data_IF_681936524619
#
_entry.id   IF_681936524619
#
_cell.length_a   1.000
_cell.length_b   1.000
_cell.length_c   1.000
_cell.angle_alpha   90.00
_cell.angle_beta   90.00
_cell.angle_gamma   90.00
#
_symmetry.space_group_name_H-M   'P 1'
#
loop_
_entity.id
_entity.type
_entity.pdbx_description
1 polymer ?
#
# COMPACT_ATOMS: atom_id res chain seq x y z
N UNK A 1 18.19 -8.64 -4.05
CA UNK A 1 17.13 -8.78 -4.40
C UNK A 1 16.34 -10.36 -3.94
N UNK A 2 15.59 -10.84 -3.29
CA UNK A 2 15.07 -11.93 -2.94
C UNK A 2 13.82 -11.82 -4.17
N UNK A 3 14.15 -12.61 -4.87
CA UNK A 3 12.48 -13.25 -6.05
C UNK A 3 12.28 -14.67 -6.13
N UNK A 4 11.13 -14.84 -6.00
CA UNK A 4 10.27 -16.00 -6.08
C UNK A 4 8.73 -16.29 -6.70
N UNK A 5 8.29 -16.84 -7.19
CA UNK A 5 7.49 -17.15 -8.23
C UNK A 5 5.75 -17.82 -7.14
N UNK A 6 4.77 -17.25 -6.85
CA UNK A 6 3.70 -18.24 -6.11
C UNK A 6 2.11 -18.07 -7.16
N UNK A 7 2.27 -19.55 -7.10
CA UNK A 7 0.52 -19.58 -7.60
C UNK A 7 0.08 -20.98 -7.27
N UNK A 8 -1.45 -21.09 -7.44
CA UNK A 8 -2.41 -20.20 -7.87
C UNK A 8 -2.59 -19.80 -6.15
N UNK A 9 -3.48 -18.32 -6.53
CA UNK A 9 -3.50 -17.19 -5.56
C UNK A 9 -4.77 -17.78 -5.22
N UNK A 10 -5.36 -18.96 -4.14
CA UNK A 10 -6.53 -18.84 -4.20
C UNK A 10 -7.51 -19.52 -5.41
N UNK A 11 -9.18 -19.09 -5.90
CA UNK A 11 -9.67 -19.13 -6.74
C UNK A 11 -8.56 -19.02 -8.25
N UNK A 12 -7.38 -18.40 -8.70
CA UNK A 12 -6.95 -16.78 -9.30
C UNK A 12 -6.01 -18.77 -9.86
N UNK A 13 -6.18 -18.65 -11.20
CA UNK A 13 -5.52 -20.02 -12.00
C UNK A 13 -4.16 -19.30 -12.73
N UNK A 14 -3.39 -18.13 -12.10
CA UNK A 14 -2.59 -17.35 -12.31
C UNK A 14 -0.91 -17.53 -11.42
N UNK A 15 0.26 -17.49 -12.16
CA UNK A 15 1.19 -16.96 -11.21
C UNK A 15 1.60 -16.09 -10.72
N UNK A 16 1.83 -15.24 -9.90
CA UNK A 16 2.35 -14.23 -9.43
C UNK A 16 3.71 -14.09 -8.80
N UNK A 17 4.32 -13.58 -9.74
CA UNK A 17 6.17 -12.89 -9.27
C UNK A 17 6.05 -11.77 -8.21
N UNK A 18 6.91 -12.74 -7.08
CA UNK A 18 7.06 -11.99 -6.07
C UNK A 18 8.56 -11.41 -5.74
N UNK A 19 9.26 -9.83 -5.76
CA UNK A 19 10.05 -9.21 -5.97
C UNK A 19 10.27 -7.97 -4.50
N UNK A 20 11.24 -8.86 -3.44
CA UNK A 20 11.28 -8.01 -2.20
C UNK A 20 12.43 -7.00 -2.53
N UNK A 21 11.97 -5.70 -2.44
CA UNK A 21 12.88 -4.56 -2.43
C UNK A 21 12.91 -3.69 -1.31
N UNK A 22 13.78 -3.06 -0.82
CA UNK A 22 13.84 -2.23 0.15
C UNK A 22 14.00 -0.41 -0.63
N UNK A 23 12.98 0.68 -0.27
CA UNK A 23 13.43 1.83 -0.79
C UNK A 23 12.39 2.63 -0.61
N UNK A 24 11.35 3.79 -1.25
CA UNK A 24 10.58 4.50 -1.33
C UNK A 24 9.64 4.11 -2.60
N UNK A 25 8.64 3.30 -1.44
CA UNK A 25 7.40 3.41 -2.31
C UNK A 25 6.91 3.97 -3.94
N UNK A 26 7.28 5.42 -3.64
CA UNK A 26 6.30 6.18 -4.15
C UNK A 26 7.23 6.81 -5.45
N UNK A 27 8.54 5.97 -5.71
CA UNK A 27 9.37 6.18 -6.84
C UNK A 27 9.31 4.83 -7.68
N UNK A 28 8.55 3.21 -7.25
CA UNK A 28 8.58 2.10 -7.51
C UNK A 28 7.34 2.13 -9.31
N UNK A 29 8.08 1.56 -10.02
CA UNK A 29 7.24 1.53 -11.33
C UNK A 29 6.45 0.82 -11.32
N UNK A 30 5.37 0.98 -10.81
CA UNK A 30 3.96 -0.75 -10.75
C UNK A 30 2.94 0.19 -10.75
N UNK A 31 2.29 -0.26 -11.51
CA UNK A 31 0.54 0.17 -11.86
C UNK A 31 -0.33 0.35 -10.65
N UNK A 32 -0.05 0.21 -9.41
CA UNK A 32 -0.82 0.53 -8.14
C UNK A 32 0.36 0.29 -6.93
N UNK A 33 0.35 1.59 -5.67
CA UNK A 33 0.66 1.55 -4.71
C UNK A 33 -0.45 1.39 -4.11
N UNK A 34 0.29 0.33 -2.89
CA UNK A 34 -0.67 0.46 -1.40
C UNK A 34 -0.25 1.27 -0.17
N UNK A 35 -0.75 2.28 0.55
CA UNK A 35 -0.82 2.32 1.77
C UNK A 35 -1.20 2.06 2.81
N UNK A 36 -0.52 2.00 4.13
CA UNK A 36 -1.54 1.93 5.10
C UNK A 36 -1.84 3.30 5.97
N UNK A 37 -3.25 3.68 5.82
CA UNK A 37 -3.80 4.82 6.26
C UNK A 37 -4.62 3.99 7.69
N UNK A 38 -5.33 4.96 8.71
CA UNK A 38 -5.97 4.55 9.45
C UNK A 38 -7.41 4.81 9.49
N UNK A 39 -8.81 4.71 10.34
CA UNK A 39 -10.06 3.89 10.03
C UNK A 39 -10.59 5.65 9.76
N UNK A 40 -10.02 6.43 9.22
CA UNK A 40 -10.13 8.10 8.89
C UNK A 40 -10.09 8.63 7.84
N UNK A 41 -9.22 7.39 7.24
CA UNK A 41 -8.68 7.35 5.84
C UNK A 41 -7.30 8.22 5.72
N UNK A 42 -7.07 8.95 6.61
CA UNK A 42 -6.22 10.09 6.48
C UNK A 42 -4.86 9.54 6.55
N UNK A 43 -3.91 10.10 5.53
CA UNK A 43 -2.64 9.59 5.23
C UNK A 43 -1.60 10.10 6.84
N UNK A 44 -0.23 9.37 6.90
CA UNK A 44 0.36 9.93 8.11
C UNK A 44 0.94 10.75 7.41
N UNK A 45 1.38 12.09 8.58
CA UNK A 45 2.24 13.52 7.65
C UNK A 45 3.63 13.14 6.83
N UNK A 46 4.19 11.77 6.96
CA UNK A 46 5.04 11.36 6.06
C UNK A 46 4.74 11.13 5.00
N UNK A 47 3.96 10.05 4.58
CA UNK A 47 3.35 9.13 3.73
C UNK A 47 2.84 10.65 2.79
N UNK A 48 1.85 11.47 3.37
CA UNK A 48 1.37 12.04 2.46
C UNK A 48 2.05 13.63 1.77
N UNK A 49 3.49 13.37 2.69
CA UNK A 49 4.41 14.81 1.82
C UNK A 49 5.22 13.83 1.19
N UNK A 50 5.75 12.33 1.28
CA UNK A 50 6.25 11.66 0.09
C UNK A 50 5.40 11.29 -0.87
N UNK A 51 4.13 11.50 -0.93
CA UNK A 51 3.28 11.01 -2.29
C UNK A 51 2.86 12.44 -3.00
N UNK A 52 2.85 13.68 -2.12
CA UNK A 52 2.60 15.19 -2.50
C UNK A 52 3.71 15.60 -3.02
N UNK A 53 4.98 14.99 -2.35
CA UNK A 53 6.47 16.01 -3.75
C UNK A 53 6.48 15.38 -4.67
N UNK A 54 5.93 13.98 -5.24
CA UNK A 54 5.91 13.23 -6.59
C UNK A 54 4.99 14.00 -7.28
N UNK A 55 3.62 13.38 -6.66
CA UNK A 55 2.51 13.94 -7.53
C UNK A 55 2.25 15.24 -7.60
N UNK A 56 2.83 16.13 -6.60
CA UNK A 56 2.06 17.46 -6.62
C UNK A 56 1.17 17.48 -5.52
N UNK A 57 1.27 18.30 -4.65
CA UNK A 57 0.29 18.45 -4.28
C UNK A 57 -1.25 18.47 -4.36
N UNK A 58 -1.26 19.49 -5.01
CA UNK A 58 -2.56 20.05 -5.56
C UNK A 58 -3.36 18.98 -6.34
N UNK A 59 -2.69 18.24 -7.16
CA UNK A 59 -3.67 17.00 -8.28
C UNK A 59 -3.96 16.25 -7.08
N UNK A 60 -3.08 15.26 -6.25
CA UNK A 60 -3.13 14.33 -5.49
C UNK A 60 -3.99 14.83 -4.54
N UNK A 61 -4.37 16.36 -3.80
CA UNK A 61 -5.36 16.47 -3.11
C UNK A 61 -6.89 16.46 -4.01
N UNK A 62 -6.90 16.68 -4.89
CA UNK A 62 -8.35 16.80 -5.67
C UNK A 62 -8.41 15.40 -6.31
N UNK A 63 -7.63 14.77 -6.65
CA UNK A 63 -7.45 12.95 -6.48
C UNK A 63 -8.13 12.36 -5.57
N UNK A 64 -7.55 12.50 -4.32
CA UNK A 64 -7.91 11.84 -2.74
C UNK A 64 -9.17 12.42 -2.38
N UNK A 65 -9.57 13.55 -2.51
CA UNK A 65 -11.07 14.34 -2.32
C UNK A 65 -12.06 13.60 -3.15
N UNK A 66 -11.95 13.03 -4.39
CA UNK A 66 -12.35 13.11 -5.68
C UNK A 66 -12.97 11.32 -4.63
N UNK A 67 -12.19 10.38 -4.65
CA UNK A 67 -12.03 9.61 -3.89
C UNK A 67 -12.86 9.19 -2.53
N UNK A 68 -12.90 10.10 -1.63
CA UNK A 68 -13.39 10.38 -0.77
C UNK A 68 -15.01 10.80 -1.03
N UNK A 69 -15.03 11.44 -2.04
CA UNK A 69 -16.53 12.26 -1.48
C UNK A 69 -17.10 10.52 -2.80
N UNK A 70 -16.73 9.84 -3.06
CA UNK A 70 -17.47 9.04 -3.86
C UNK A 70 -17.27 7.67 -2.98
N UNK A 71 -16.96 7.42 -2.13
CA UNK A 71 -17.12 7.32 -0.81
C UNK A 71 -18.47 7.01 0.09
N UNK A 72 -19.20 6.43 -0.54
CA UNK A 72 -20.53 6.95 0.45
C UNK A 72 -20.76 5.70 1.95
N UNK A 73 -19.84 4.53 2.10
CA UNK A 73 -19.57 3.95 2.73
C UNK A 73 -18.35 3.86 4.00
N UNK A 74 -18.49 3.62 5.07
CA UNK A 74 -17.47 3.41 5.95
C UNK A 74 -16.88 2.53 5.55
N UNK A 75 -15.05 2.46 5.25
CA UNK A 75 -14.27 1.68 5.38
C UNK A 75 -13.71 0.84 6.62
N UNK A 76 -14.50 -0.85 6.69
CA UNK A 76 -13.47 -1.67 7.39
C UNK A 76 -12.01 -1.66 7.74
N UNK A 77 -11.43 -2.55 8.50
CA UNK A 77 -10.32 -3.01 8.72
C UNK A 77 -9.93 -3.82 7.43
N UNK A 78 -8.73 -3.66 6.93
CA UNK A 78 -8.20 -4.75 5.26
C UNK A 78 -9.47 -3.77 4.43
N UNK A 79 -10.41 -3.53 4.44
CA UNK A 79 -10.92 -2.39 2.95
C UNK A 79 -9.84 -1.60 2.76
N UNK A 80 -10.29 -0.96 1.32
CA UNK A 80 -9.41 -0.10 0.17
C UNK A 80 -10.01 1.16 -0.12
N UNK A 81 -9.45 2.31 0.17
CA UNK A 81 -9.97 2.98 -0.88
C UNK A 81 -9.25 3.80 -1.81
N UNK A 82 -9.84 2.95 -3.00
CA UNK A 82 -9.31 3.26 -4.60
C UNK A 82 -9.02 4.64 -4.28
N UNK A 83 -7.12 5.66 -5.00
CA UNK A 83 -7.68 6.57 -5.65
C UNK A 83 -6.90 6.64 -6.36
N UNK A 84 -7.59 7.11 -8.11
CA UNK A 84 -6.88 7.40 -9.24
C UNK A 84 -5.88 8.58 -9.24
N UNK A 85 -4.62 8.16 -10.01
CA UNK A 85 -3.55 8.96 -10.18
C UNK A 85 -3.36 9.10 -11.32
N UNK A 86 -3.63 8.99 -12.16
CA UNK A 86 -3.43 8.87 -13.43
C UNK A 86 -3.59 10.80 -14.01
N UNK A 87 -3.97 11.06 -13.49
CA UNK A 87 -3.92 12.82 -13.95
C UNK A 87 -2.43 13.31 -12.71
N UNK A 88 -1.62 12.56 -12.73
CA UNK A 88 -0.88 13.20 -11.18
C UNK A 88 0.80 12.72 -11.85
N UNK A 89 2.01 12.82 -11.40
CA UNK A 89 2.92 12.82 -11.95
C UNK A 89 3.74 11.64 -11.90
N UNK A 90 2.88 10.86 -10.61
CA UNK A 90 3.43 9.29 -10.15
C UNK A 90 3.45 8.51 -11.26
N UNK A 91 4.38 7.78 -11.61
CA UNK A 91 4.20 6.79 -12.32
C UNK A 91 2.98 5.37 -12.16
N UNK A 92 2.78 5.27 -10.62
CA UNK A 92 1.40 4.62 -10.96
C UNK A 92 -0.05 5.04 -10.62
N UNK A 93 -0.43 4.27 -11.58
CA UNK A 93 -2.14 4.60 -12.06
C UNK A 93 -3.27 4.56 -11.21
N UNK A 94 -2.93 3.75 -10.23
CA UNK A 94 -3.65 3.95 -8.88
C UNK A 94 -2.55 4.15 -7.24
N UNK A 95 -3.20 4.87 -6.08
CA UNK A 95 -2.90 4.82 -4.94
C UNK A 95 -3.92 3.93 -3.86
N UNK A 96 -3.95 2.46 -3.62
CA UNK A 96 -4.87 1.94 -2.78
C UNK A 96 -4.50 2.43 -0.62
N UNK A 97 -5.25 2.93 -0.49
CA UNK A 97 -5.80 3.58 0.65
C UNK A 97 -6.18 1.91 1.46
N UNK A 98 -5.29 1.08 1.94
CA UNK A 98 -5.80 0.60 3.44
C UNK A 98 -5.83 0.41 4.08
N UNK A 99 -6.87 0.36 4.66
CA UNK A 99 -7.14 0.94 6.33
C UNK A 99 -6.87 -0.40 6.99
N UNK A 100 -5.74 0.31 7.51
CA UNK A 100 -4.84 -0.68 8.72
C UNK A 100 -5.58 -2.04 8.84
N UNK A 101 -5.11 -3.33 8.56
CA UNK A 101 -5.99 -4.11 8.98
C UNK A 101 -4.86 -5.08 10.60
N UNK A 102 -5.96 -5.92 11.14
CA UNK A 102 -5.22 -6.32 12.53
C UNK A 102 -4.83 -7.96 12.28
N UNK A 103 -4.04 -8.66 12.75
CA UNK A 103 -3.96 -9.93 12.61
C UNK A 103 -5.30 -10.83 12.34
N UNK A 104 -6.42 -10.50 12.34
CA UNK A 104 -7.55 -11.40 11.87
C UNK A 104 -8.11 -10.63 10.06
N UNK A 105 -7.43 -9.22 9.85
CA UNK A 105 -7.97 -9.03 8.84
C UNK A 105 -6.83 -8.54 7.73
N UNK A 106 -5.58 -9.05 8.25
CA UNK A 106 -4.61 -9.50 7.22
C UNK A 106 -4.84 -10.12 5.64
N UNK A 107 -5.04 -11.41 6.07
CA UNK A 107 -5.57 -11.80 4.81
C UNK A 107 -6.84 -11.33 3.82
N UNK A 108 -7.69 -10.84 4.31
CA UNK A 108 -9.07 -10.50 3.95
C UNK A 108 -8.14 -8.98 3.01
N UNK A 109 -6.80 -7.96 3.77
CA UNK A 109 -6.47 -6.91 3.09
C UNK A 109 -5.57 -7.33 1.88
N UNK A 110 -4.88 -8.33 2.21
CA UNK A 110 -4.15 -8.95 0.86
C UNK A 110 -5.17 -9.23 -0.46
N UNK A 111 -6.27 -10.07 0.18
CA UNK A 111 -7.19 -10.37 -0.76
C UNK A 111 -7.87 -9.13 -1.50
N UNK A 112 -8.14 -7.85 -0.81
CA UNK A 112 -8.94 -6.72 -1.19
C UNK A 112 -8.06 -6.24 -2.40
N UNK A 113 -6.64 -5.98 -1.71
CA UNK A 113 -5.82 -5.74 -2.64
C UNK A 113 -5.64 -6.35 -4.48
N UNK A 114 -5.42 -7.50 -4.14
CA UNK A 114 -5.26 -8.53 -5.60
C UNK A 114 -6.46 -8.29 -6.04
N UNK A 115 -8.08 -8.56 -5.35
CA UNK A 115 -9.12 -8.00 -5.69
C UNK A 115 -9.47 -6.66 -6.83
N UNK A 116 -8.67 -5.49 -6.28
CA UNK A 116 -9.19 -3.94 -6.84
C UNK A 116 -8.16 -4.20 -7.75
N UNK A 117 -6.54 -4.60 -7.66
CA UNK A 117 -5.67 -4.56 -9.03
C UNK A 117 -6.09 -5.23 -9.73
N UNK A 118 -7.04 -6.31 -9.91
CA UNK A 118 -7.34 -7.28 -10.93
C UNK A 118 -8.62 -6.43 -11.55
N UNK A 119 -9.51 -6.24 -10.76
CA UNK A 119 -11.02 -5.53 -11.23
C UNK A 119 -10.21 -3.91 -12.27
N UNK A 120 -8.97 -3.22 -11.88
CA UNK A 120 -8.57 -2.22 -12.42
C UNK A 120 -7.43 -2.55 -13.18
N UNK A 121 -7.03 -4.11 -13.69
CA UNK A 121 -6.31 -4.18 -14.72
C UNK A 121 -4.86 -4.28 -14.45
N UNK A 122 -4.72 -3.92 -13.31
CA UNK A 122 -2.81 -3.37 -12.64
C UNK A 122 -2.08 -5.10 -13.10
N UNK A 123 -1.37 -4.84 -13.68
CA UNK A 123 -0.32 -6.14 -14.15
C UNK A 123 0.78 -5.69 -12.81
N UNK A 124 0.75 -4.81 -11.87
CA UNK A 124 2.12 -4.51 -10.92
C UNK A 124 1.23 -3.87 -9.91
N UNK A 125 1.45 -4.32 -8.41
CA UNK A 125 1.05 -3.95 -7.37
C UNK A 125 2.37 -3.53 -6.53
N UNK A 126 2.47 -2.35 -5.61
CA UNK A 126 3.39 -2.52 -4.47
C UNK A 126 3.19 -2.14 -3.43
N UNK A 127 3.24 -3.11 -2.46
CA UNK A 127 2.68 -3.40 -1.10
C UNK A 127 3.76 -3.60 -0.10
N UNK A 128 3.82 -2.56 0.72
CA UNK A 128 4.91 -1.88 2.38
C UNK A 128 4.28 -3.38 2.89
N UNK A 129 4.75 -3.01 4.84
CA UNK A 129 4.75 -4.12 5.27
C UNK A 129 3.23 -3.77 5.83
N UNK A 130 2.00 -4.40 5.75
CA UNK A 130 0.85 -3.79 6.17
C UNK A 130 0.79 -4.58 8.14
N UNK A 131 0.43 -3.55 8.94
CA UNK A 131 0.04 -3.86 10.27
C UNK A 131 1.16 -3.67 10.96
N UNK A 132 2.19 -3.17 10.53
CA UNK A 132 3.71 -2.87 11.14
C UNK A 132 3.32 -1.32 11.59
N UNK A 133 2.70 -1.14 11.75
CA UNK A 133 2.45 0.81 12.15
C UNK A 133 3.04 0.22 13.69
N UNK A 134 4.10 1.05 14.29
CA UNK A 134 4.80 0.98 15.76
C UNK A 134 3.80 1.92 16.65
N UNK A 135 2.39 2.41 16.24
CA UNK A 135 1.64 1.94 17.62
C UNK A 135 0.56 1.12 18.44
N UNK A 136 0.88 -0.13 18.04
CA UNK A 136 0.44 -0.91 18.78
C UNK A 136 1.94 -1.80 19.44
N UNK A 137 2.03 -1.36 20.87
CA UNK A 137 3.20 -2.32 21.55
C UNK A 137 2.89 -3.49 21.69
N UNK A 138 2.81 -4.11 20.59
CA UNK A 138 3.12 -5.70 20.94
C UNK A 138 3.07 -6.31 19.85
N UNK A 139 3.54 -5.69 18.08
CA UNK A 139 3.53 -6.71 17.02
C UNK A 139 5.19 -7.01 16.50
N UNK A 140 6.01 -5.90 16.64
CA UNK A 140 7.02 -6.24 16.20
C UNK A 140 7.98 -5.54 17.43
N UNK A 141 8.69 -6.93 17.77
CA UNK A 141 9.56 -6.86 18.87
C UNK A 141 10.30 -8.50 18.46
N UNK A 142 11.55 -7.82 17.71
CA UNK A 142 12.67 -8.62 17.99
C UNK A 142 13.73 -7.63 18.12
N UNK A 143 14.09 -6.91 19.43
CA UNK A 143 15.51 -6.77 19.84
C UNK A 143 15.99 -6.08 18.46
N UNK A 144 16.16 -4.83 18.97
CA UNK A 144 17.53 -3.95 19.14
C UNK A 144 17.59 -2.61 18.67
N UNK A 145 17.39 -1.40 19.88
CA UNK A 145 18.05 -0.24 19.74
C UNK A 145 17.08 0.92 19.31
N UNK A 146 16.25 1.98 20.68
CA UNK A 146 16.75 3.08 20.39
C UNK A 146 17.25 4.19 19.04
N UNK A 147 16.19 4.67 18.65
CA UNK A 147 15.81 6.29 18.54
C UNK A 147 14.78 6.53 17.92
N UNK A 148 14.37 7.96 18.20
CA UNK A 148 12.81 8.87 17.94
C UNK A 148 13.21 9.34 16.61
N UNK A 149 12.65 8.46 15.82
CA UNK A 149 12.63 9.01 13.95
C UNK A 149 11.75 8.14 13.09
N UNK A 150 10.60 6.90 13.59
CA UNK A 150 10.45 5.75 13.17
C UNK A 150 9.26 6.05 12.33
N UNK A 151 8.58 7.18 12.10
CA UNK A 151 7.39 6.68 11.21
C UNK A 151 7.91 6.58 9.42
N UNK A 152 8.96 7.57 9.12
CA UNK A 152 9.33 7.01 7.60
C UNK A 152 10.13 6.00 7.73
N UNK A 153 11.27 5.65 8.47
CA UNK A 153 12.16 4.39 8.62
C UNK A 153 11.48 3.29 8.51
N UNK A 154 10.36 2.94 9.39
CA UNK A 154 9.97 1.68 9.52
C UNK A 154 9.24 1.34 7.93
N UNK A 155 8.62 2.41 6.99
CA UNK A 155 8.23 2.26 6.00
C UNK A 155 9.07 2.11 4.80
N UNK A 156 10.10 2.79 4.86
CA UNK A 156 11.19 2.98 4.00
C UNK A 156 12.19 1.81 3.92
N UNK A 157 12.25 1.06 5.68
CA UNK A 157 12.95 -0.33 5.84
C UNK A 157 12.54 -1.53 6.12
N UNK A 158 10.98 -1.51 5.65
CA UNK A 158 9.93 -2.56 5.95
C UNK A 158 10.75 -3.58 4.62
N UNK A 159 10.47 -4.49 4.72
CA UNK A 159 11.68 -5.42 3.75
C UNK A 159 9.95 -6.43 3.35
N UNK A 160 10.30 -5.33 2.47
CA UNK A 160 9.27 -6.03 1.35
C UNK A 160 7.97 -5.03 0.39
N UNK A 161 8.58 -4.22 -1.11
CA UNK A 161 7.79 -4.55 -1.65
C UNK A 161 7.36 -5.78 -2.50
N UNK A 162 6.13 -6.13 -2.54
CA UNK A 162 5.55 -7.49 -3.21
C UNK A 162 4.97 -7.08 -4.91
N UNK A 163 6.17 -6.64 -6.03
CA UNK A 163 5.46 -7.00 -7.38
C UNK A 163 5.64 -7.99 -7.65
N UNK A 164 3.99 -7.70 -7.66
CA UNK A 164 3.29 -9.07 -8.63
C UNK A 164 3.10 -8.37 -9.93
N UNK A 165 3.90 -9.66 -10.49
CA UNK A 165 3.67 -9.35 -12.30
C UNK A 165 2.43 -10.62 -12.88
N UNK A 166 1.62 -10.01 -12.54
CA UNK A 166 0.12 -10.69 -13.11
C UNK A 166 0.17 -10.65 -14.39
N UNK A 167 0.48 -12.26 -14.85
CA UNK A 167 0.51 -12.21 -16.36
C UNK A 167 -0.51 -13.10 -17.06
#
# INVERSE_FOLDING_TARGET
MPEFTIGPLGNWEGTAKVIIKTGNIAEEKVDAICISVGSTLEHSSSTWKAITKICGTKVYKDAYEKARKAQTTWLNRGEILVVDTRDTKLDAKYVFLVVLPDIYHLETAYTNIFREAIAHRCTSVAIPGLGCEANVKGMCSGDESDQPGGSFEAVAKTPATVSCDVL
#
